data_IF_609063631757
#
_entry.id   IF_609063631757
#
_cell.length_a   1.000
_cell.length_b   1.000
_cell.length_c   1.000
_cell.angle_alpha   90.00
_cell.angle_beta   90.00
_cell.angle_gamma   90.00
#
_symmetry.space_group_name_H-M   'P 1'
#
loop_
_entity.id
_entity.type
_entity.pdbx_description
1 polymer ?
#
# COMPACT_ATOMS: atom_id res chain seq x y z
N UNK A 1 -32.20 -11.77 -4.98
CA UNK A 1 -31.13 -11.71 -5.60
C UNK A 1 -30.44 -10.13 -5.12
N UNK A 2 -29.67 -10.28 -3.94
CA UNK A 2 -28.80 -9.12 -3.55
C UNK A 2 -27.81 -8.62 -4.22
N UNK A 3 -27.80 -7.63 -5.44
CA UNK A 3 -26.85 -7.28 -6.11
C UNK A 3 -25.96 -6.27 -5.70
N UNK A 4 -24.67 -6.93 -5.06
CA UNK A 4 -23.76 -6.65 -4.21
C UNK A 4 -22.91 -5.03 -5.43
N UNK A 5 -22.81 -4.35 -4.71
CA UNK A 5 -22.27 -2.91 -5.14
C UNK A 5 -20.79 -3.38 -5.81
N UNK A 6 -20.00 -3.06 -6.83
CA UNK A 6 -18.76 -3.28 -6.97
C UNK A 6 -17.71 -2.45 -5.89
N UNK A 7 -16.92 -3.21 -5.68
CA UNK A 7 -16.00 -2.80 -4.55
C UNK A 7 -15.08 -2.15 -5.77
N UNK A 8 -14.49 -0.66 -4.72
CA UNK A 8 -13.82 0.48 -5.08
C UNK A 8 -12.33 -0.10 -4.81
N UNK A 9 -11.49 0.07 -5.57
CA UNK A 9 -10.11 0.09 -5.10
C UNK A 9 -8.90 1.05 -5.37
N UNK A 10 -7.65 0.58 -5.07
CA UNK A 10 -6.75 1.54 -5.78
C UNK A 10 -5.57 1.08 -7.27
N UNK A 11 -5.12 2.16 -7.99
CA UNK A 11 -3.79 1.47 -8.69
C UNK A 11 -3.13 1.13 -7.84
N UNK A 12 -2.18 0.08 -9.01
CA UNK A 12 -1.19 -0.42 -8.59
C UNK A 12 -0.22 0.83 -8.04
N UNK A 13 0.50 1.84 -8.65
CA UNK A 13 0.99 2.96 -8.09
C UNK A 13 0.75 3.36 -6.47
N UNK A 14 -0.21 3.03 -6.10
CA UNK A 14 -0.44 3.46 -4.49
C UNK A 14 -0.03 2.73 -3.80
N UNK A 15 -0.26 1.21 -4.12
CA UNK A 15 0.26 -0.13 -3.41
C UNK A 15 1.75 0.27 -3.40
N UNK A 16 2.43 -0.17 -4.57
CA UNK A 16 4.07 -0.17 -4.60
C UNK A 16 4.22 1.47 -3.89
N UNK A 17 3.83 2.68 -3.92
CA UNK A 17 4.11 3.86 -2.69
C UNK A 17 3.79 3.86 -1.30
N UNK A 18 3.10 2.81 -1.19
CA UNK A 18 2.92 2.60 0.48
C UNK A 18 4.03 1.30 0.66
N UNK A 19 4.13 0.16 -0.02
CA UNK A 19 5.58 -0.40 0.25
C UNK A 19 7.01 0.26 0.34
N UNK A 20 6.93 1.13 -0.58
CA UNK A 20 8.22 1.92 -0.34
C UNK A 20 8.31 2.82 0.88
N UNK A 21 6.99 3.54 1.12
CA UNK A 21 6.93 4.58 2.67
C UNK A 21 7.34 3.59 3.71
N UNK A 22 7.00 1.97 3.33
CA UNK A 22 6.73 1.23 4.81
C UNK A 22 8.28 0.70 4.76
N UNK A 23 9.11 0.66 3.64
CA UNK A 23 10.67 0.14 3.50
C UNK A 23 11.69 0.84 4.24
N UNK A 24 11.21 2.30 3.74
CA UNK A 24 12.05 3.91 4.07
C UNK A 24 11.91 3.88 5.16
N UNK A 25 10.76 3.88 6.26
CA UNK A 25 10.46 3.94 7.43
C UNK A 25 11.25 2.96 8.53
N UNK A 26 11.23 1.78 8.13
CA UNK A 26 12.31 0.40 8.37
C UNK A 26 13.64 0.92 8.60
N UNK A 27 13.86 1.25 7.40
CA UNK A 27 15.35 1.74 7.26
C UNK A 27 15.82 3.30 8.12
N UNK A 28 14.71 3.82 8.48
CA UNK A 28 14.95 5.36 9.64
C UNK A 28 14.90 4.54 10.94
N UNK A 29 13.77 3.86 11.14
CA UNK A 29 13.48 3.56 12.52
C UNK A 29 13.36 1.97 13.31
N UNK A 30 13.93 1.59 12.47
CA UNK A 30 13.73 0.04 12.13
C UNK A 30 13.13 -0.71 12.89
N UNK A 31 11.27 -0.26 12.86
CA UNK A 31 10.01 -0.41 13.33
C UNK A 31 9.34 -0.98 11.94
N UNK A 32 8.41 -1.93 12.01
CA UNK A 32 7.48 -2.28 11.33
C UNK A 32 6.30 -1.76 11.42
N UNK A 33 5.58 -1.28 10.31
CA UNK A 33 4.14 -0.87 9.89
C UNK A 33 3.41 -1.67 9.65
N UNK A 34 2.04 -1.68 10.14
CA UNK A 34 1.02 -2.35 9.56
C UNK A 34 0.09 -1.80 8.70
N UNK A 35 0.72 -0.16 8.40
CA UNK A 35 -0.19 0.39 7.44
C UNK A 35 0.23 2.23 7.25
N UNK A 36 0.77 2.30 6.46
CA UNK A 36 0.68 3.75 5.63
C UNK A 36 -0.06 4.67 5.29
N UNK A 37 0.00 6.28 6.05
CA UNK A 37 -0.94 6.93 4.80
C UNK A 37 -0.05 7.59 3.44
N UNK A 38 -0.84 7.81 2.71
CA UNK A 38 -0.43 8.54 1.31
C UNK A 38 -1.40 9.02 0.58
N UNK A 39 -0.83 10.21 0.86
CA UNK A 39 -1.94 11.12 -0.27
C UNK A 39 -1.80 10.76 -1.87
N UNK A 40 -3.33 10.27 -1.91
CA UNK A 40 -3.80 10.38 -3.10
C UNK A 40 -3.80 11.64 -4.08
N UNK A 41 -3.52 11.37 -5.57
CA UNK A 41 -3.89 12.36 -6.75
C UNK A 41 -4.88 12.96 -6.87
N UNK A 42 -5.85 12.35 -7.31
CA UNK A 42 -6.83 11.82 -7.62
C UNK A 42 -8.01 10.87 -6.95
N UNK A 43 -9.19 11.24 -6.58
CA UNK A 43 -9.28 12.61 -5.78
C UNK A 43 -8.12 12.53 -4.96
N UNK A 44 -8.35 14.41 -4.14
CA UNK A 44 -7.06 14.55 -3.22
C UNK A 44 -7.37 13.95 -2.20
N UNK A 45 -7.25 13.00 -1.62
CA UNK A 45 -7.52 12.40 -0.11
C UNK A 45 -6.11 11.66 0.41
N UNK A 46 -6.44 11.63 1.18
CA UNK A 46 -5.17 10.91 2.37
C UNK A 46 -6.00 9.54 2.73
N UNK A 47 -5.39 8.52 1.65
CA UNK A 47 -6.03 6.97 2.58
C UNK A 47 -4.58 6.08 3.21
N UNK A 48 -5.40 5.42 4.12
CA UNK A 48 -4.66 4.59 4.79
C UNK A 48 -4.64 2.77 3.99
N UNK A 49 -3.44 2.65 3.69
CA UNK A 49 -2.64 1.58 2.78
C UNK A 49 -2.30 0.26 3.86
N UNK A 50 -3.05 -1.39 4.24
CA UNK A 50 -2.25 -2.04 4.66
C UNK A 50 -1.38 -2.81 4.37
N UNK A 51 -0.18 -2.98 4.94
CA UNK A 51 1.25 -3.38 5.12
C UNK A 51 1.16 -4.73 5.29
N UNK A 52 1.26 -5.65 4.26
CA UNK A 52 0.88 -7.06 4.43
C UNK A 52 2.10 -7.62 5.46
N UNK A 53 3.34 -7.47 5.15
CA UNK A 53 4.58 -7.52 5.61
C UNK A 53 5.94 -6.52 5.36
N UNK A 54 6.45 -6.14 6.59
CA UNK A 54 7.86 -5.26 6.72
C UNK A 54 9.06 -5.26 6.82
N UNK A 55 10.09 -6.11 6.79
CA UNK A 55 11.47 -6.27 6.85
C UNK A 55 12.78 -5.49 6.79
N UNK A 56 13.50 -5.65 7.57
CA UNK A 56 14.94 -5.23 7.22
C UNK A 56 16.04 -6.48 6.52
N UNK A 57 16.71 -6.41 5.76
CA UNK A 57 17.41 -7.22 4.93
C UNK A 57 19.01 -7.33 5.36
N UNK A 58 19.51 -6.07 5.06
CA UNK A 58 20.77 -5.69 5.73
C UNK A 58 21.24 -4.44 5.98
N UNK A 59 22.08 -3.59 6.39
CA UNK A 59 22.03 -2.52 6.35
C UNK A 59 21.80 -1.91 5.12
N UNK A 60 21.24 -0.25 5.35
CA UNK A 60 20.83 0.01 3.78
C UNK A 60 19.79 -0.61 3.14
N UNK A 61 18.94 -1.57 3.52
CA UNK A 61 17.97 -2.81 2.75
C UNK A 61 16.75 -3.11 3.51
N UNK A 62 15.83 -2.99 3.03
CA UNK A 62 14.44 -3.41 3.41
C UNK A 62 13.74 -3.69 2.70
N UNK A 63 12.24 -4.38 2.84
CA UNK A 63 11.30 -4.81 2.06
C UNK A 63 10.28 -5.00 2.39
N UNK A 64 9.71 -4.15 2.01
CA UNK A 64 8.46 -3.94 2.26
C UNK A 64 7.16 -4.93 1.31
N UNK A 65 5.74 -5.31 1.62
CA UNK A 65 4.98 -5.76 0.78
C UNK A 65 3.50 -5.54 1.40
N UNK A 66 2.74 -4.97 0.18
CA UNK A 66 1.73 -4.52 0.18
C UNK A 66 0.69 -5.60 -0.89
N UNK A 67 -0.46 -6.06 -0.87
CA UNK A 67 -1.50 -6.43 -1.47
C UNK A 67 -2.04 -5.61 -2.49
N UNK A 68 -2.00 -5.81 -3.69
CA UNK A 68 -2.53 -4.82 -4.36
C UNK A 68 -4.31 -5.79 -4.52
N UNK A 69 -5.22 -4.32 -4.33
CA UNK A 69 -6.38 -4.63 -4.72
C UNK A 69 -6.76 -3.63 -5.25
N UNK A 70 -6.69 -3.58 -6.60
CA UNK A 70 -7.35 -2.54 -7.52
C UNK A 70 -8.79 -2.13 -7.48
N UNK A 71 -9.71 -3.07 -6.52
CA UNK A 71 -11.35 -3.00 -6.86
C UNK A 71 -12.02 -3.63 -8.35
N UNK A 72 -13.09 -3.92 -8.13
CA UNK A 72 -13.99 -4.45 -8.93
C UNK A 72 -13.70 -4.04 -10.95
N UNK A 73 -13.13 -2.70 -10.97
CA UNK A 73 -13.64 -1.89 -12.00
C UNK A 73 -12.28 -1.46 -12.19
N UNK A 74 -11.33 -1.70 -11.94
CA UNK A 74 -9.57 -1.40 -12.00
C UNK A 74 -9.17 -2.85 -12.66
N UNK A 75 -8.69 -2.13 -13.95
CA UNK A 75 -7.96 -3.79 -14.49
C UNK A 75 -6.59 -3.89 -13.65
N UNK A 76 -6.13 -5.33 -14.06
CA UNK A 76 -4.84 -5.77 -13.39
C UNK A 76 -2.87 -5.03 -13.65
N UNK A 77 -3.17 -4.47 -14.74
CA UNK A 77 -2.10 -3.80 -15.65
C UNK A 77 -2.04 -2.24 -15.15
#
# INVERSE_FOLDING_TARGET
MTTSQPQSGYTLPVFACAAAVAALHWLRQSQALETVSIDLIKPPETVTIPIEQVAGIREGMALAVTRSQPGDNLDLT
#
